data_IF_240786325821
#
_entry.id   IF_240786325821
#
_cell.length_a   1.000
_cell.length_b   1.000
_cell.length_c   1.000
_cell.angle_alpha   90.00
_cell.angle_beta   90.00
_cell.angle_gamma   90.00
#
_symmetry.space_group_name_H-M   'P 1'
#
loop_
_entity.id
_entity.type
_entity.pdbx_description
1 polymer ?
#
# COMPACT_ATOMS: atom_id res chain seq x y z
N UNK A 1 -39.65 3.60 -37.43
CA UNK A 1 -38.40 3.56 -37.12
C UNK A 1 -38.19 4.52 -36.05
N UNK A 2 -37.86 3.94 -35.19
CA UNK A 2 -37.30 4.96 -33.72
C UNK A 2 -36.42 4.28 -33.21
N UNK A 3 -34.92 5.18 -33.56
CA UNK A 3 -34.16 4.42 -32.83
C UNK A 3 -33.78 5.40 -31.16
N UNK A 4 -33.50 4.30 -30.18
CA UNK A 4 -33.07 4.72 -29.20
C UNK A 4 -31.64 4.67 -28.56
N UNK A 5 -30.82 5.63 -28.51
CA UNK A 5 -29.28 5.17 -28.56
C UNK A 5 -29.58 5.30 -26.95
N UNK A 6 -29.05 4.14 -26.68
CA UNK A 6 -28.95 3.91 -25.19
C UNK A 6 -26.99 4.55 -24.86
N UNK A 7 -27.29 5.79 -24.27
CA UNK A 7 -25.90 6.31 -23.35
C UNK A 7 -25.17 5.47 -22.69
N UNK A 8 -24.47 4.59 -22.76
CA UNK A 8 -23.57 3.88 -21.61
C UNK A 8 -22.85 4.93 -20.59
N UNK A 9 -23.06 5.49 -19.68
CA UNK A 9 -22.46 5.54 -18.55
C UNK A 9 -21.63 4.73 -18.18
N UNK A 10 -20.08 4.70 -18.36
CA UNK A 10 -18.89 4.46 -17.62
C UNK A 10 -18.76 5.25 -16.47
N UNK A 11 -19.29 3.93 -15.29
CA UNK A 11 -18.92 4.33 -13.61
C UNK A 11 -17.38 4.12 -13.82
N UNK A 12 -16.88 5.45 -14.07
CA UNK A 12 -15.30 5.24 -12.94
C UNK A 12 -15.01 5.27 -11.53
N UNK A 13 -14.90 3.83 -11.33
CA UNK A 13 -14.62 3.70 -10.04
C UNK A 13 -13.68 4.04 -9.56
N UNK A 14 -13.68 5.31 -8.49
CA UNK A 14 -11.76 5.40 -8.13
C UNK A 14 -11.16 4.19 -7.94
N UNK A 15 -10.04 3.57 -8.98
CA UNK A 15 -8.97 2.68 -8.68
C UNK A 15 -8.84 3.26 -7.25
N UNK A 16 -8.61 2.46 -6.31
CA UNK A 16 -7.35 2.15 -5.14
C UNK A 16 -6.06 2.21 -5.93
N UNK A 17 -4.81 2.83 -5.41
CA UNK A 17 -3.72 3.49 -6.02
C UNK A 17 -2.99 2.00 -6.37
N UNK A 18 -2.61 1.01 -7.10
CA UNK A 18 -1.93 0.14 -6.78
C UNK A 18 -0.31 0.32 -6.91
N UNK A 19 -0.16 0.36 -5.52
CA UNK A 19 1.36 0.47 -5.39
C UNK A 19 2.17 -0.93 -5.77
N UNK A 20 3.50 -0.83 -6.66
CA UNK A 20 4.11 -1.72 -6.64
C UNK A 20 5.49 -1.24 -6.91
N UNK A 21 6.47 -1.91 -5.70
CA UNK A 21 7.55 -1.71 -5.34
C UNK A 21 9.25 -2.72 -5.18
N UNK A 22 9.96 -2.42 -5.91
CA UNK A 22 10.99 -3.14 -6.09
C UNK A 22 12.35 -2.87 -5.15
N UNK A 23 12.60 -3.62 -3.90
CA UNK A 23 13.08 -3.46 -3.06
C UNK A 23 14.65 -4.36 -2.83
N UNK A 24 15.70 -3.70 -2.52
CA UNK A 24 16.48 -4.66 -2.37
C UNK A 24 17.00 -4.94 -0.62
N UNK A 25 17.92 -5.20 -0.16
CA UNK A 25 18.55 -5.34 1.21
C UNK A 25 19.54 -4.45 1.50
N UNK A 26 19.43 -3.44 2.10
CA UNK A 26 20.05 -2.06 2.45
C UNK A 26 22.01 -2.62 2.87
N UNK A 27 22.00 -3.73 3.30
CA UNK A 27 23.34 -4.41 3.35
C UNK A 27 23.62 -5.13 1.94
N UNK A 28 23.00 -5.42 1.53
CA UNK A 28 23.75 -6.15 0.04
C UNK A 28 24.58 -5.25 -0.72
N UNK A 29 25.74 -5.89 -1.15
CA UNK A 29 26.72 -4.95 -2.07
C UNK A 29 27.15 -5.72 -2.90
N UNK A 30 26.79 -7.43 -3.48
CA UNK A 30 26.72 -7.40 -4.65
C UNK A 30 25.74 -8.52 -5.06
N UNK A 31 25.47 -8.47 -6.71
CA UNK A 31 24.38 -9.33 -6.95
C UNK A 31 22.79 -9.09 -6.18
N UNK A 32 22.22 -8.26 -5.91
CA UNK A 32 21.35 -8.28 -4.61
C UNK A 32 20.07 -8.69 -5.57
N UNK A 33 19.20 -9.79 -4.47
CA UNK A 33 17.94 -10.25 -5.06
C UNK A 33 17.04 -9.01 -4.55
N UNK A 34 15.91 -8.67 -5.74
CA UNK A 34 15.19 -7.79 -5.48
C UNK A 34 13.67 -8.72 -5.17
N UNK A 35 13.35 -8.12 -3.98
CA UNK A 35 11.86 -7.92 -3.39
C UNK A 35 11.02 -7.62 -3.87
N UNK A 36 9.59 -7.64 -4.58
CA UNK A 36 8.79 -7.12 -4.83
C UNK A 36 7.37 -7.18 -3.86
N UNK A 37 7.12 -5.98 -3.73
CA UNK A 37 5.84 -5.67 -2.68
C UNK A 37 4.91 -4.95 -3.47
N UNK A 38 3.29 -5.34 -3.38
CA UNK A 38 2.15 -5.02 -3.89
C UNK A 38 0.84 -5.21 -2.78
N UNK A 39 0.16 -3.98 -3.10
CA UNK A 39 -0.98 -3.54 -1.86
C UNK A 39 -1.39 -2.18 -2.69
N UNK A 40 -2.66 -2.40 -2.74
CA UNK A 40 -3.28 -0.91 -2.76
C UNK A 40 -4.00 -0.42 -1.50
N UNK A 41 -3.93 1.20 -1.84
CA UNK A 41 -4.51 2.08 -0.46
C UNK A 41 -5.50 2.52 -1.25
N UNK A 42 -6.92 2.33 -0.58
CA UNK A 42 -7.99 3.01 -0.41
C UNK A 42 -8.35 4.17 0.33
N UNK A 43 -7.89 5.51 -0.24
CA UNK A 43 -8.05 6.16 0.29
C UNK A 43 -9.40 7.03 1.05
N UNK A 44 -10.32 6.52 0.69
CA UNK A 44 -12.10 6.59 1.42
C UNK A 44 -12.03 5.97 2.48
N UNK A 45 -11.24 5.04 3.09
CA UNK A 45 -10.66 4.68 4.45
C UNK A 45 -10.11 5.48 5.52
N UNK A 46 -9.59 6.65 4.84
CA UNK A 46 -8.98 7.67 5.43
C UNK A 46 -9.39 8.91 5.73
N UNK A 47 -11.06 8.60 5.25
CA UNK A 47 -11.78 10.56 5.44
C UNK A 47 -12.23 10.23 7.09
N UNK A 48 -12.24 11.87 7.49
CA UNK A 48 -12.81 12.23 8.69
C UNK A 48 -14.01 11.29 8.67
N UNK A 49 -14.90 11.06 10.33
CA UNK A 49 -15.83 10.27 10.44
C UNK A 49 -16.77 11.41 10.77
N UNK A 50 -18.26 11.08 10.00
CA UNK A 50 -18.84 12.53 9.65
C UNK A 50 -20.05 12.69 10.87
N UNK A 51 -20.33 12.02 11.96
CA UNK A 51 -19.96 11.40 13.18
C UNK A 51 -19.12 11.45 14.35
N UNK A 52 -18.98 12.37 15.47
CA UNK A 52 -17.80 12.04 15.89
C UNK A 52 -17.80 10.53 17.42
N UNK A 53 -19.01 9.96 17.08
CA UNK A 53 -19.42 8.90 17.36
C UNK A 53 -19.83 7.72 16.56
N UNK A 54 -19.05 7.41 15.57
CA UNK A 54 -19.15 6.99 14.05
C UNK A 54 -17.78 5.84 14.78
N UNK A 55 -18.29 4.56 14.87
CA UNK A 55 -16.95 3.59 14.65
C UNK A 55 -16.00 3.77 14.32
N UNK A 56 -15.03 3.61 14.79
CA UNK A 56 -13.21 3.48 14.09
C UNK A 56 -13.32 2.63 12.63
N UNK A 57 -13.10 3.36 11.38
CA UNK A 57 -13.21 2.74 10.28
C UNK A 57 -12.21 1.75 10.45
N UNK A 58 -11.46 0.72 9.75
CA UNK A 58 -10.26 -0.26 9.56
C UNK A 58 -9.92 0.23 8.35
N UNK A 59 -8.61 0.61 8.52
CA UNK A 59 -7.82 1.50 7.45
C UNK A 59 -7.05 -0.17 6.72
N UNK A 60 -7.69 -1.09 6.17
CA UNK A 60 -6.66 -2.40 5.62
C UNK A 60 -6.53 -2.24 4.14
N UNK A 61 -5.37 -2.90 3.74
CA UNK A 61 -5.09 -2.99 2.45
C UNK A 61 -4.56 -4.41 2.68
N UNK A 62 -4.93 -5.40 1.22
CA UNK A 62 -3.69 -6.49 0.83
C UNK A 62 -3.11 -6.25 0.57
N UNK A 63 -1.86 -6.85 0.91
CA UNK A 63 -0.20 -7.02 0.42
C UNK A 63 -0.07 -8.63 -0.22
N UNK A 64 0.97 -8.11 -1.25
CA UNK A 64 1.54 -9.33 -1.54
C UNK A 64 3.02 -8.95 -1.39
N UNK A 65 3.78 -9.73 -0.54
CA UNK A 65 5.23 -9.49 -0.61
C UNK A 65 6.21 -11.13 -0.81
N UNK A 66 6.50 -10.99 -2.03
CA UNK A 66 6.99 -12.10 -2.81
C UNK A 66 5.97 -13.03 -2.95
N UNK A 67 6.86 -14.01 -2.35
CA UNK A 67 4.96 -14.90 -1.96
C UNK A 67 4.07 -15.07 -1.31
N UNK A 68 3.91 -14.55 -0.02
CA UNK A 68 2.86 -14.15 0.60
C UNK A 68 2.34 -13.11 0.58
N UNK A 69 1.23 -13.23 0.95
CA UNK A 69 -0.17 -12.64 0.80
C UNK A 69 -1.04 -12.28 2.06
N UNK A 70 -0.91 -11.12 2.36
CA UNK A 70 -1.46 -11.01 4.20
C UNK A 70 -2.22 -9.28 4.16
N UNK A 71 -2.86 -9.61 5.04
CA UNK A 71 -4.00 -8.32 5.03
C UNK A 71 -3.25 -7.27 6.54
N UNK A 72 -2.54 -5.68 5.81
CA UNK A 72 -1.75 -5.31 6.65
C UNK A 72 -2.93 -3.93 6.87
N UNK A 73 -2.42 -2.94 8.17
CA UNK A 73 -3.36 -1.71 8.59
C UNK A 73 -2.22 -1.03 7.48
N UNK A 74 -3.20 0.07 6.41
CA UNK A 74 -2.65 0.82 5.63
C UNK A 74 -2.28 2.18 6.46
N UNK A 75 -1.46 2.81 5.80
CA UNK A 75 -0.84 4.29 6.50
C UNK A 75 -1.11 5.10 5.08
N UNK A 76 -1.60 6.25 5.58
CA UNK A 76 -1.46 7.73 4.59
C UNK A 76 -1.24 8.74 5.43
N UNK A 77 -0.29 9.59 5.74
CA UNK A 77 -0.16 10.60 5.96
C UNK A 77 -0.24 12.07 5.08
N UNK A 78 0.25 12.95 6.09
CA UNK A 78 0.23 14.65 5.38
C UNK A 78 1.81 14.33 4.53
N UNK A 79 1.63 15.13 3.46
CA UNK A 79 3.29 14.85 2.86
C UNK A 79 3.26 13.92 1.67
N UNK A 80 2.50 13.25 1.53
CA UNK A 80 2.20 11.97 0.97
C UNK A 80 2.64 10.42 0.73
N UNK A 81 3.33 10.78 2.23
CA UNK A 81 3.66 9.56 2.26
C UNK A 81 2.47 8.16 2.65
N UNK A 82 2.77 7.30 2.24
CA UNK A 82 1.81 6.40 1.94
C UNK A 82 2.65 4.99 2.29
N UNK A 83 1.98 3.61 3.02
CA UNK A 83 2.40 2.59 3.10
C UNK A 83 1.63 1.58 4.02
N UNK A 84 2.17 0.90 4.60
CA UNK A 84 1.33 -0.31 5.71
C UNK A 84 2.48 -0.58 6.83
N UNK A 85 1.52 -1.39 7.74
CA UNK A 85 1.83 -2.07 8.94
C UNK A 85 1.46 -3.12 9.18
N UNK A 86 1.89 -4.30 9.40
CA UNK A 86 1.22 -5.44 9.88
C UNK A 86 2.48 -5.87 10.77
N UNK A 87 1.57 -6.89 11.61
CA UNK A 87 2.27 -7.14 13.18
C UNK A 87 1.65 -8.66 13.26
N UNK A 88 2.63 -9.72 13.88
CA UNK A 88 2.28 -11.04 13.57
C UNK A 88 3.07 -11.33 15.25
N UNK A 89 2.22 -11.93 16.45
CA UNK A 89 2.85 -11.86 17.45
C UNK A 89 4.34 -11.31 17.77
N UNK A 90 5.38 -11.12 17.83
CA UNK A 90 6.76 -10.75 18.05
C UNK A 90 6.86 -9.70 16.67
N UNK A 91 6.47 -10.20 15.67
CA UNK A 91 6.92 -9.64 14.19
C UNK A 91 6.21 -8.78 13.92
N UNK A 92 7.07 -7.64 13.37
CA UNK A 92 6.39 -6.38 12.74
C UNK A 92 6.70 -5.73 11.46
N UNK A 93 6.54 -5.97 10.52
CA UNK A 93 6.59 -5.50 8.96
C UNK A 93 6.15 -3.86 9.08
N UNK A 94 6.91 -3.13 8.52
CA UNK A 94 6.88 -1.47 8.24
C UNK A 94 7.46 -1.36 6.97
N UNK A 95 6.40 -1.17 5.80
CA UNK A 95 6.73 -0.05 4.82
C UNK A 95 6.42 1.17 4.85
N UNK A 96 7.31 2.21 4.27
CA UNK A 96 6.86 3.59 4.06
C UNK A 96 7.48 3.80 2.61
N UNK A 97 6.45 4.48 2.33
CA UNK A 97 6.98 5.35 0.51
C UNK A 97 6.85 7.11 0.72
N UNK A 98 7.61 7.11 0.62
CA UNK A 98 7.77 8.96 0.40
C UNK A 98 7.27 9.13 -0.95
N UNK A 99 6.80 10.46 -0.60
CA UNK A 99 6.38 11.19 -1.72
C UNK A 99 6.57 11.43 -3.43
N UNK A 100 8.53 10.81 -3.09
CA UNK A 100 9.25 11.05 -4.25
C UNK A 100 9.10 9.23 -4.82
N UNK A 101 8.77 8.61 -4.04
CA UNK A 101 8.51 6.92 -4.38
C UNK A 101 9.73 6.29 -3.63
N UNK A 102 11.02 7.06 -3.14
CA UNK A 102 11.11 6.06 -2.21
C UNK A 102 11.09 5.06 -0.82
N UNK A 103 11.70 4.21 -0.94
CA UNK A 103 10.42 3.11 -0.20
C UNK A 103 11.40 2.83 0.59
N UNK A 104 11.04 2.41 2.18
CA UNK A 104 11.68 1.46 3.21
C UNK A 104 11.11 0.33 3.15
N UNK A 105 11.41 -0.82 3.51
CA UNK A 105 10.59 -2.03 4.19
C UNK A 105 11.42 -2.06 5.23
N UNK A 106 10.77 -2.46 6.61
CA UNK A 106 11.61 -2.70 7.92
C UNK A 106 10.90 -3.99 8.59
N UNK A 107 11.77 -5.05 8.98
CA UNK A 107 11.18 -6.13 9.66
C UNK A 107 12.23 -5.72 11.32
N UNK A 108 10.81 -6.34 12.12
CA UNK A 108 11.39 -6.17 13.32
C UNK A 108 11.02 -8.12 14.02
N UNK A 109 11.47 -8.37 14.72
CA UNK A 109 12.58 -8.07 15.82
C UNK A 109 14.31 -8.57 14.79
N UNK A 110 14.09 -8.84 13.78
CA UNK A 110 15.17 -9.06 12.91
C UNK A 110 16.20 -7.94 12.40
N UNK A 111 15.87 -6.97 12.65
CA UNK A 111 16.15 -5.51 12.39
C UNK A 111 16.87 -5.33 10.72
N UNK A 112 16.02 -5.92 9.81
CA UNK A 112 16.52 -6.01 8.54
C UNK A 112 15.76 -5.14 7.87
N UNK A 113 16.43 -4.46 7.06
CA UNK A 113 15.53 -2.97 5.84
C UNK A 113 16.19 -3.65 4.75
N UNK A 114 15.06 -3.65 3.60
CA UNK A 114 15.09 -3.64 2.20
C UNK A 114 14.56 -2.00 1.82
N UNK A 115 15.37 -1.24 1.19
CA UNK A 115 14.86 -0.14 0.56
C UNK A 115 14.92 -0.46 -0.83
N UNK A 116 14.32 0.84 -2.01
CA UNK A 116 14.20 0.90 -3.01
C UNK A 116 13.18 1.97 -3.68
N UNK A 117 12.23 1.60 -4.58
CA UNK A 117 11.56 2.69 -5.32
C UNK A 117 9.78 1.70 -5.33
N UNK A 118 9.10 2.89 -5.26
CA UNK A 118 7.82 2.30 -5.49
C UNK A 118 7.11 3.23 -6.98
N UNK A 119 6.27 2.72 -7.14
CA UNK A 119 5.11 2.99 -7.98
C UNK A 119 3.90 2.98 -8.29
N UNK A 120 2.75 3.64 -8.52
CA UNK A 120 1.89 3.91 -8.61
C UNK A 120 1.62 3.13 -9.91
N UNK A 121 0.45 2.44 -10.42
CA UNK A 121 -0.10 1.55 -11.38
C UNK A 121 -1.26 2.17 -12.20
#
# INVERSE_FOLDING_TARGET
>A
MKSRAALFALCATPLAADMMCALQDETCTDSCVQTVVRFAIDPTQFVAPHNPNDPPRRQITQVTLGAEQFRAQAIMMEGGITGFHHVQDKNSTLLLIQADGAARLSYQPEDRTLTGRCVAN
#
